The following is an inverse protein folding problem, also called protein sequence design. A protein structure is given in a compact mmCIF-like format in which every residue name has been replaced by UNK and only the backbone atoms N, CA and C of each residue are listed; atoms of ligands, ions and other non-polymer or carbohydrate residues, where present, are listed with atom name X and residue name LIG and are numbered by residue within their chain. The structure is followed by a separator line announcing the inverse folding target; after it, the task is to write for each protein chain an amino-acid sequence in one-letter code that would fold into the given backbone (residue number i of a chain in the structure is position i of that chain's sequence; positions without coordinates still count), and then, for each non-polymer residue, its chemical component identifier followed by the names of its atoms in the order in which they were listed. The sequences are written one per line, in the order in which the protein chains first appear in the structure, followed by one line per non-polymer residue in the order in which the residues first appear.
data_IF_753785325867
#
_entry.id   IF_753785325867
#
_cell.length_a   1.000
_cell.length_b   1.000
_cell.length_c   1.000
_cell.angle_alpha   90.00
_cell.angle_beta   90.00
_cell.angle_gamma   90.00
#
_symmetry.space_group_name_H-M   'P 1'
#
loop_
_entity.id
_entity.type
_entity.pdbx_description
1 polymer ?
#
# COMPACT_ATOMS: atom_id res chain seq x y z
N UNK A 1 -6.45 -45.28 15.33
CA UNK A 1 -7.73 -44.22 15.02
C UNK A 1 -6.98 -43.10 14.23
N UNK A 2 -7.02 -43.45 12.94
CA UNK A 2 -6.48 -41.83 12.30
C UNK A 2 -7.43 -40.62 12.60
N UNK A 3 -6.87 -39.21 13.17
CA UNK A 3 -7.21 -38.41 13.56
C UNK A 3 -8.08 -37.31 12.31
N UNK A 4 -9.56 -37.81 11.80
CA UNK A 4 -10.29 -36.80 10.88
C UNK A 4 -10.40 -35.70 11.42
N UNK A 5 -10.35 -35.17 12.54
CA UNK A 5 -10.70 -34.00 13.18
C UNK A 5 -9.65 -32.69 12.45
N UNK A 6 -10.27 -31.85 11.38
CA UNK A 6 -9.56 -30.87 10.91
C UNK A 6 -9.74 -29.55 12.02
N UNK A 7 -8.81 -28.51 11.85
CA UNK A 7 -8.55 -27.55 12.85
C UNK A 7 -8.25 -25.97 12.24
N UNK A 8 -9.08 -26.12 11.17
CA UNK A 8 -8.54 -24.85 10.03
C UNK A 8 -8.83 -23.66 10.72
N UNK A 9 -10.28 -23.28 12.21
CA UNK A 9 -10.83 -22.54 13.08
C UNK A 9 -9.06 -22.34 13.69
N UNK A 10 -8.35 -23.25 14.37
CA UNK A 10 -7.49 -22.99 15.05
C UNK A 10 -6.39 -21.94 14.74
N UNK A 11 -5.63 -22.65 13.40
CA UNK A 11 -4.75 -22.26 12.71
C UNK A 11 -5.22 -20.87 12.06
N UNK A 12 -6.34 -20.67 11.82
CA UNK A 12 -6.76 -19.13 11.10
C UNK A 12 -6.87 -17.89 12.69
N UNK A 13 -7.19 -18.24 13.44
CA UNK A 13 -6.68 -17.41 14.39
C UNK A 13 -5.13 -17.38 14.82
N UNK A 14 -4.56 -18.81 14.76
CA UNK A 14 -3.06 -18.10 14.83
C UNK A 14 -2.73 -16.89 13.77
N UNK A 15 -2.57 -17.39 12.82
CA UNK A 15 -2.67 -16.35 11.70
C UNK A 15 -2.88 -14.99 11.92
N UNK A 16 -4.50 -14.32 12.14
CA UNK A 16 -4.79 -13.19 12.88
C UNK A 16 -4.05 -12.88 14.24
N UNK A 17 -3.29 -13.69 14.72
CA UNK A 17 -3.00 -12.65 15.81
C UNK A 17 -1.29 -12.28 15.33
N UNK A 18 -0.78 -13.06 14.66
CA UNK A 18 0.63 -12.69 14.09
C UNK A 18 0.30 -11.77 12.59
N UNK A 19 -0.90 -11.86 12.15
CA UNK A 19 -1.42 -10.54 11.32
C UNK A 19 -1.42 -9.50 12.08
N UNK A 20 -2.14 -9.53 13.13
CA UNK A 20 -2.57 -8.55 13.65
C UNK A 20 -0.86 -7.77 14.35
N UNK A 21 -0.18 -8.79 15.17
CA UNK A 21 0.74 -8.33 15.73
C UNK A 21 1.78 -7.32 14.69
N UNK A 22 2.14 -8.11 13.59
CA UNK A 22 2.74 -7.41 12.69
C UNK A 22 2.65 -6.06 12.01
N UNK A 23 0.99 -5.90 11.91
CA UNK A 23 0.38 -5.03 11.47
C UNK A 23 1.01 -3.72 12.36
N UNK A 24 0.05 -4.18 13.60
CA UNK A 24 0.98 -3.28 14.76
C UNK A 24 2.10 -2.46 15.02
N UNK A 25 3.09 -3.68 14.94
CA UNK A 25 4.51 -3.23 15.58
C UNK A 25 5.75 -2.54 14.00
N UNK A 26 4.53 -2.77 12.95
CA UNK A 26 5.23 -2.46 12.00
C UNK A 26 5.86 -1.09 11.83
N UNK A 27 5.19 0.15 12.04
CA UNK A 27 5.15 1.25 12.16
C UNK A 27 6.23 1.48 13.17
N UNK A 28 6.53 0.98 14.10
CA UNK A 28 7.26 1.02 15.38
C UNK A 28 9.06 0.70 14.56
N UNK A 29 9.14 -0.01 13.83
CA UNK A 29 10.52 -0.51 13.62
C UNK A 29 11.10 0.43 12.58
N UNK A 30 12.13 0.79 12.76
CA UNK A 30 13.11 1.99 12.37
C UNK A 30 14.68 1.41 12.54
N UNK A 31 15.16 1.81 11.24
CA UNK A 31 17.09 1.81 11.67
C UNK A 31 17.21 2.48 10.92
N UNK A 32 18.46 3.21 11.61
CA UNK A 32 19.06 4.68 11.15
C UNK A 32 18.05 6.00 10.79
N UNK A 33 16.98 5.60 11.68
CA UNK A 33 15.87 6.99 11.57
C UNK A 33 15.00 6.68 10.49
N UNK A 34 15.07 5.31 9.72
CA UNK A 34 13.97 5.72 8.64
C UNK A 34 13.03 4.64 8.90
N UNK A 35 11.78 4.31 8.89
CA UNK A 35 10.87 3.32 9.22
C UNK A 35 10.94 2.51 7.87
N UNK A 36 10.50 0.72 8.40
CA UNK A 36 10.30 -0.13 7.16
C UNK A 36 9.28 0.27 6.30
N UNK A 37 7.97 1.01 6.33
CA UNK A 37 7.45 1.44 5.35
C UNK A 37 6.78 2.82 6.00
N UNK A 38 6.29 3.94 5.78
CA UNK A 38 5.79 5.29 6.07
C UNK A 38 5.93 6.23 5.01
N UNK A 39 4.65 6.13 4.67
CA UNK A 39 4.33 7.56 3.58
C UNK A 39 4.00 8.66 4.48
N UNK A 40 4.62 9.55 4.89
CA UNK A 40 4.89 10.71 5.48
C UNK A 40 4.45 11.77 4.37
N UNK A 41 3.21 12.36 4.48
CA UNK A 41 2.63 13.46 3.50
C UNK A 41 3.41 15.12 4.32
N UNK A 42 3.57 15.14 5.62
CA UNK A 42 4.35 16.08 6.47
C UNK A 42 5.83 16.63 6.08
N UNK A 43 6.11 15.35 5.39
CA UNK A 43 7.31 15.19 5.21
C UNK A 43 7.77 15.17 4.06
N UNK A 44 7.19 14.65 3.12
CA UNK A 44 7.13 14.69 2.01
C UNK A 44 7.71 13.60 1.32
N UNK A 45 8.19 12.25 2.23
CA UNK A 45 8.64 10.92 2.15
C UNK A 45 8.24 9.81 2.38
N UNK A 46 8.53 9.06 1.62
CA UNK A 46 7.95 7.57 1.79
C UNK A 46 9.30 7.16 2.03
N UNK A 47 9.05 6.24 3.03
CA UNK A 47 10.36 5.26 3.49
C UNK A 47 9.95 4.23 3.01
N UNK A 48 10.09 2.92 2.62
CA UNK A 48 10.05 1.64 1.96
C UNK A 48 11.33 0.53 2.40
N UNK A 49 11.47 -0.53 3.13
CA UNK A 49 12.44 -1.21 3.45
C UNK A 49 13.59 -0.13 4.06
N UNK A 50 13.26 0.19 5.01
CA UNK A 50 14.34 1.19 5.75
C UNK A 50 14.67 2.02 4.85
N UNK A 51 14.60 2.42 3.49
CA UNK A 51 14.90 3.56 2.35
C UNK A 51 13.76 4.35 2.32
N UNK A 52 14.55 5.82 2.44
CA UNK A 52 13.70 6.80 2.53
C UNK A 52 13.72 7.50 1.03
N UNK A 53 12.54 7.38 0.37
CA UNK A 53 12.52 7.90 -1.24
C UNK A 53 11.78 9.37 -1.05
N UNK A 54 12.17 10.52 -1.45
CA UNK A 54 11.88 11.87 -1.79
C UNK A 54 10.17 11.89 -2.75
N UNK A 55 9.63 12.97 -2.68
CA UNK A 55 8.20 13.39 -3.44
C UNK A 55 8.94 13.15 -4.84
N UNK A 56 10.12 13.77 -5.09
CA UNK A 56 10.40 13.17 -6.71
C UNK A 56 10.11 12.06 -7.40
N UNK A 57 10.91 11.18 -6.39
CA UNK A 57 11.00 10.05 -6.32
C UNK A 57 9.36 9.06 -6.12
N UNK A 58 8.41 9.48 -5.68
CA UNK A 58 7.22 8.50 -5.97
C UNK A 58 6.37 8.07 -7.18
N UNK A 59 7.21 8.09 -8.27
CA UNK A 59 6.96 7.57 -9.10
C UNK A 59 7.29 6.22 -9.08
N UNK A 60 7.45 5.73 -7.99
CA UNK A 60 7.78 3.74 -8.01
C UNK A 60 6.18 3.54 -7.04
N UNK A 61 5.62 4.71 -6.48
CA UNK A 61 4.15 4.23 -5.92
C UNK A 61 3.07 3.58 -7.04
N UNK A 62 3.11 3.40 -8.00
CA UNK A 62 2.23 3.15 -8.62
C UNK A 62 2.93 1.79 -9.52
N UNK A 63 4.16 1.30 -9.21
CA UNK A 63 4.74 0.11 -9.60
C UNK A 63 4.68 -0.67 -8.35
N UNK A 64 4.62 -0.19 -6.91
CA UNK A 64 4.48 -0.89 -6.28
C UNK A 64 3.05 -1.29 -5.75
N UNK A 65 2.31 -0.68 -6.11
CA UNK A 65 0.83 -0.73 -6.45
C UNK A 65 0.24 -1.96 -6.98
N UNK A 66 0.67 -1.68 -8.23
CA UNK A 66 0.36 -2.77 -9.58
C UNK A 66 1.21 -4.17 -9.32
N UNK A 67 2.46 -3.94 -8.17
CA UNK A 67 3.13 -4.90 -7.64
C UNK A 67 2.22 -5.77 -6.59
N UNK A 68 1.14 -5.18 -5.75
CA UNK A 68 0.14 -5.64 -4.75
C UNK A 68 -0.50 -5.81 -5.23
N UNK A 69 -1.50 -5.42 -6.18
CA UNK A 69 -2.58 -6.34 -7.03
C UNK A 69 -2.38 -7.13 -7.52
N UNK A 70 -0.90 -7.47 -8.29
CA UNK A 70 -0.93 -8.71 -8.90
C UNK A 70 -0.46 -9.75 -7.97
N UNK A 71 0.22 -9.79 -6.87
CA UNK A 71 0.27 -10.45 -6.13
C UNK A 71 -0.83 -10.98 -5.21
N UNK A 72 -1.73 -9.97 -5.12
CA UNK A 72 -3.31 -10.66 -4.67
C UNK A 72 -3.39 -11.12 -5.64
N UNK A 73 -3.86 -10.80 -6.80
CA UNK A 73 -4.78 -12.11 -7.85
C UNK A 73 -3.60 -13.38 -8.13
N UNK A 74 -2.39 -13.46 -8.14
CA UNK A 74 -2.02 -14.49 -7.96
C UNK A 74 -2.09 -15.53 -6.78
N UNK A 75 -2.16 -15.01 -5.92
CA UNK A 75 -2.99 -15.44 -4.66
C UNK A 75 -3.79 -16.11 -4.56
N UNK A 76 -5.51 -15.24 -4.93
CA UNK A 76 -6.40 -15.42 -5.60
C UNK A 76 -6.69 -16.60 -6.46
N UNK A 77 -5.65 -16.79 -7.61
CA UNK A 77 -5.92 -17.77 -8.53
C UNK A 77 -5.59 -19.16 -7.19
N UNK A 78 -4.61 -19.23 -6.83
CA UNK A 78 -4.27 -20.53 -5.87
C UNK A 78 -5.37 -20.83 -5.47
N UNK A 79 -5.57 -20.12 -4.21
CA UNK A 79 -6.44 -19.79 -2.98
C UNK A 79 -8.23 -19.48 -3.14
N UNK A 80 -8.21 -19.03 -3.68
CA UNK A 80 -9.94 -18.39 -4.08
C UNK A 80 -9.42 -17.42 -2.55
N UNK A 81 -10.86 -17.36 -2.20
CA UNK A 81 -10.84 -16.07 -1.27
C UNK A 81 -9.96 -15.98 -0.28
N UNK A 82 -8.73 -17.00 -0.09
CA UNK A 82 -8.01 -17.32 1.25
C UNK A 82 -7.49 -15.83 1.90
N UNK A 83 -7.30 -15.10 1.07
CA UNK A 83 -7.28 -13.42 1.95
C UNK A 83 -8.33 -12.94 2.77
N UNK A 84 -9.28 -13.47 2.23
CA UNK A 84 -10.66 -12.51 2.56
C UNK A 84 -10.96 -13.45 4.23
N UNK A 85 -10.37 -15.13 4.00
CA UNK A 85 -10.72 -15.45 5.24
C UNK A 85 -9.44 -15.49 6.77
N UNK A 86 -8.43 -15.39 6.03
CA UNK A 86 -7.35 -15.28 7.08
C UNK A 86 -6.58 -14.35 7.12
N UNK A 87 -6.72 -13.24 6.36
CA UNK A 87 -5.60 -11.77 6.93
C UNK A 87 -6.07 -10.41 6.63
N UNK A 88 -7.78 -10.53 5.96
CA UNK A 88 -8.18 -9.48 5.91
C UNK A 88 -8.67 -8.80 7.07
N UNK A 89 -8.49 -7.21 7.12
CA UNK A 89 -8.74 -6.89 8.61
C UNK A 89 -10.19 -7.06 8.76
N UNK A 90 -11.22 -6.66 7.91
CA UNK A 90 -12.67 -6.88 8.13
C UNK A 90 -12.89 -7.85 8.71
N UNK A 91 -12.59 -8.91 8.17
CA UNK A 91 -12.71 -10.36 9.12
C UNK A 91 -12.20 -10.67 10.07
N UNK A 92 -11.09 -10.27 10.89
CA UNK A 92 -10.27 -9.98 11.84
C UNK A 92 -11.09 -9.37 12.66
N UNK A 93 -11.36 -8.08 12.64
CA UNK A 93 -12.41 -7.29 13.59
C UNK A 93 -13.68 -8.06 13.66
N UNK A 94 -14.15 -8.38 12.40
CA UNK A 94 -15.74 -9.20 12.93
C UNK A 94 -15.48 -9.87 13.42
N UNK A 95 -14.37 -11.09 13.33
CA UNK A 95 -14.58 -12.06 14.51
C UNK A 95 -14.36 -11.53 16.04
N UNK A 96 -13.13 -10.38 16.08
CA UNK A 96 -13.74 -9.79 17.50
C UNK A 96 -14.48 -9.37 18.00
N UNK A 97 -15.10 -8.74 17.66
CA UNK A 97 -16.32 -8.26 17.71
C UNK A 97 -17.69 -9.14 18.44
N UNK A 98 -17.39 -10.27 16.85
CA UNK A 98 -18.76 -11.11 17.17
C UNK A 98 -18.37 -12.27 18.25
N UNK A 99 -17.08 -12.92 18.27
CA UNK A 99 -16.92 -14.08 18.88
C UNK A 99 -16.26 -13.46 20.40
N UNK A 100 -15.18 -12.59 20.75
CA UNK A 100 -14.98 -12.54 21.58
C UNK A 100 -15.98 -11.79 22.27
N UNK A 101 -16.28 -9.92 21.84
CA UNK A 101 -16.82 -9.31 22.64
C UNK A 101 -18.41 -9.85 22.96
N UNK A 102 -19.17 -10.09 21.89
CA UNK A 102 -20.45 -10.56 21.85
C UNK A 102 -20.75 -12.15 22.71
N UNK A 103 -19.47 -12.98 22.48
CA UNK A 103 -20.23 -14.38 22.40
C UNK A 103 -19.48 -14.41 24.17
N UNK A 104 -17.84 -14.09 24.43
CA UNK A 104 -17.47 -14.46 25.08
C UNK A 104 -17.65 -13.71 26.35
N UNK A 105 -17.10 -12.14 26.30
CA UNK A 105 -17.31 -11.16 27.14
C UNK A 105 -18.96 -11.01 27.41
N UNK A 106 -19.93 -10.66 26.61
CA UNK A 106 -20.95 -10.13 26.84
C UNK A 106 -22.06 -11.37 26.49
N UNK A 107 -21.78 -11.85 27.05
CA UNK A 107 -22.77 -13.32 26.56
C UNK A 107 -24.30 -13.18 25.67
N UNK A 108 -24.41 -12.50 24.48
CA UNK A 108 -25.23 -12.38 23.68
C UNK A 108 -25.37 -13.15 22.44
N UNK A 109 -24.64 -14.09 22.09
CA UNK A 109 -24.48 -15.29 21.53
C UNK A 109 -24.29 -16.22 22.51
N UNK A 110 -24.88 -17.56 22.03
CA UNK A 110 -25.01 -18.66 23.29
C UNK A 110 -24.07 -19.60 23.17
N UNK A 111 -23.06 -19.25 21.97
CA UNK A 111 -22.17 -20.26 21.42
C UNK A 111 -21.54 -19.66 20.27
N UNK A 112 -20.21 -19.88 20.51
CA UNK A 112 -18.81 -19.54 19.02
C UNK A 112 -19.71 -20.52 17.93
N UNK A 113 -20.09 -21.75 17.84
CA UNK A 113 -20.35 -23.15 16.90
C UNK A 113 -21.72 -22.44 16.37
N UNK A 114 -22.52 -21.60 16.51
CA UNK A 114 -23.90 -21.21 16.19
C UNK A 114 -23.78 -19.64 15.94
N UNK A 115 -23.46 -19.21 14.85
CA UNK A 115 -23.17 -17.85 14.46
C UNK A 115 -24.54 -17.02 13.84
N UNK A 116 -25.47 -17.89 13.51
CA UNK A 116 -26.55 -17.50 13.46
C UNK A 116 -27.76 -16.90 14.41
N UNK A 117 -27.81 -17.42 15.36
CA UNK A 117 -28.80 -17.20 16.72
C UNK A 117 -28.30 -16.29 17.43
N UNK A 118 -28.63 -14.71 17.86
CA UNK A 118 -28.77 -14.35 18.63
C UNK A 118 -29.85 -14.23 19.87
N UNK A 119 -29.49 -13.72 21.38
CA UNK A 119 -30.59 -13.68 22.23
C UNK A 119 -31.19 -12.67 22.17
N UNK A 120 -32.76 -12.34 21.94
CA UNK A 120 -33.40 -11.49 21.83
C UNK A 120 -33.66 -10.07 23.02
N UNK A 121 -34.10 -9.19 23.02
CA UNK A 121 -34.13 -8.35 23.65
C UNK A 121 -33.04 -7.52 24.66
N UNK A 122 -31.48 -8.06 24.06
CA UNK A 122 -30.73 -7.61 24.87
C UNK A 122 -29.67 -6.27 24.28
N UNK A 123 -30.27 -5.32 24.00
CA UNK A 123 -29.82 -3.94 23.68
C UNK A 123 -29.17 -3.34 24.74
N UNK A 124 -29.18 -3.47 25.66
CA UNK A 124 -28.50 -2.54 26.39
C UNK A 124 -27.10 -3.14 26.18
N UNK A 125 -26.82 -4.73 26.09
CA UNK A 125 -25.52 -5.08 25.89
C UNK A 125 -24.71 -5.25 24.55
N UNK A 126 -26.03 -5.18 23.45
CA UNK A 126 -25.79 -4.88 22.07
C UNK A 126 -24.98 -3.52 21.85
N UNK A 127 -25.77 -2.19 23.11
CA UNK A 127 -24.77 -0.95 22.75
C UNK A 127 -23.72 -0.77 23.76
N UNK A 128 -23.59 -1.70 24.77
CA UNK A 128 -21.89 -1.71 25.59
C UNK A 128 -21.24 -2.54 24.66
N UNK A 129 -21.21 -3.40 23.77
CA UNK A 129 -20.51 -3.91 22.82
C UNK A 129 -20.14 -3.11 21.39
N UNK A 130 -21.29 -2.29 21.39
CA UNK A 130 -20.66 -1.00 20.37
C UNK A 130 -19.48 -0.17 20.69
N UNK A 131 -19.48 0.00 22.28
CA UNK A 131 -19.18 0.82 22.89
C UNK A 131 -17.67 0.74 22.78
N UNK A 132 -17.56 -0.59 23.50
CA UNK A 132 -16.34 -1.10 23.67
C UNK A 132 -15.69 -1.47 22.19
N UNK A 133 -16.43 -1.73 21.03
CA UNK A 133 -15.47 -2.04 20.21
C UNK A 133 -15.33 -0.16 19.23
N UNK A 134 -15.62 0.85 19.79
CA UNK A 134 -15.20 1.99 19.45
C UNK A 134 -14.07 2.26 19.97
N UNK A 135 -13.88 1.90 21.17
CA UNK A 135 -12.60 2.03 21.78
C UNK A 135 -11.27 1.25 20.86
N UNK A 136 -11.49 -0.09 20.43
CA UNK A 136 -10.57 -0.79 19.54
C UNK A 136 -10.86 -0.50 18.49
N UNK A 137 -11.92 0.21 17.76
CA UNK A 137 -11.60 1.00 16.43
C UNK A 137 -11.14 2.32 16.72
N UNK A 138 -10.73 3.10 17.62
CA UNK A 138 -10.20 4.26 17.89
C UNK A 138 -8.26 3.55 17.93
N UNK A 139 -8.01 2.38 18.60
CA UNK A 139 -6.35 2.23 18.29
C UNK A 139 -6.52 1.20 16.84
N UNK A 140 -7.40 0.88 16.26
CA UNK A 140 -7.12 0.69 15.05
C UNK A 140 -6.75 1.58 13.80
N UNK A 141 -7.42 2.45 13.97
CA UNK A 141 -7.40 3.76 13.03
C UNK A 141 -6.14 4.45 13.00
N UNK A 142 -5.75 4.16 15.34
CA UNK A 142 -4.65 5.13 14.95
C UNK A 142 -3.11 4.36 14.48
N UNK A 143 -3.64 3.44 14.79
CA UNK A 143 -2.09 2.03 13.90
C UNK A 143 -2.32 2.44 12.50
N UNK A 144 -3.49 2.21 11.78
CA UNK A 144 -3.61 2.86 10.30
C UNK A 144 -3.01 4.19 10.11
N UNK A 145 -3.44 5.50 10.61
CA UNK A 145 -2.56 6.50 10.85
C UNK A 145 -1.05 6.88 11.07
N UNK A 146 -0.17 5.88 11.93
CA UNK A 146 0.87 5.51 12.02
C UNK A 146 1.66 4.81 10.74
N UNK A 147 1.23 5.17 9.73
CA UNK A 147 1.76 4.81 7.81
C UNK A 147 1.77 5.42 7.18
N UNK A 148 1.24 6.71 7.74
CA UNK A 148 1.04 8.10 7.20
C UNK A 148 1.60 9.20 8.00
N UNK A 149 1.74 9.12 9.53
CA UNK A 149 2.78 10.16 10.27
C UNK A 149 3.18 9.12 11.42
N UNK A 150 3.89 9.47 11.63
CA UNK A 150 5.64 8.99 12.38
C UNK A 150 4.56 8.81 13.57
N UNK A 151 4.80 7.54 14.00
CA UNK A 151 4.11 7.53 15.66
C UNK A 151 4.32 8.74 16.90
N UNK A 152 5.95 8.97 16.57
CA UNK A 152 6.32 10.26 17.55
C UNK A 152 5.58 11.54 17.11
N UNK A 153 5.55 11.57 16.50
CA UNK A 153 4.82 13.15 15.95
C UNK A 153 3.08 12.60 15.71
N UNK A 154 2.68 11.64 15.57
CA UNK A 154 1.15 11.33 15.99
C UNK A 154 0.65 11.39 17.51
N UNK A 155 1.94 11.10 18.40
CA UNK A 155 1.84 11.60 20.25
C UNK A 155 1.75 12.60 20.73
N UNK A 156 2.81 13.55 19.82
CA UNK A 156 3.08 14.91 20.01
C UNK A 156 1.48 15.67 19.61
N UNK A 157 1.14 15.56 18.63
CA UNK A 157 -0.20 16.10 17.76
C UNK A 157 -1.35 15.88 18.86
N UNK A 158 -1.40 14.47 19.62
CA UNK A 158 -2.54 14.73 20.60
C UNK A 158 -2.48 15.17 21.63
N UNK A 159 -1.26 15.53 22.40
CA UNK A 159 -1.10 16.05 22.89
C UNK A 159 -1.55 17.49 23.00
N UNK A 160 -1.70 18.33 21.98
CA UNK A 160 -1.24 19.34 21.54
C UNK A 160 -2.64 19.55 20.78
N UNK A 161 -4.03 19.55 21.03
CA UNK A 161 -5.16 19.16 20.52
C UNK A 161 -5.70 20.55 19.54
N UNK A 162 -5.28 21.82 20.33
CA UNK A 162 -5.96 23.12 19.59
C UNK A 162 -5.11 23.25 18.19
N UNK A 163 -3.91 22.55 18.21
CA UNK A 163 -3.18 22.83 16.74
C UNK A 163 -3.79 21.57 15.60
N UNK A 164 -4.17 20.78 15.95
CA UNK A 164 -4.15 19.41 14.93
C UNK A 164 -5.57 19.02 14.95
N UNK A 165 -6.47 19.73 15.21
CA UNK A 165 -7.79 19.65 15.42
C UNK A 165 -8.55 18.56 13.89
N UNK A 166 -7.86 18.69 12.40
CA UNK A 166 -8.19 18.08 11.32
C UNK A 166 -7.85 16.34 11.61
N UNK A 167 -6.50 16.30 12.57
CA UNK A 167 -6.24 15.18 12.59
C UNK A 167 -7.02 14.39 13.88
N UNK A 168 -7.42 15.15 15.00
CA UNK A 168 -8.39 14.43 15.50
C UNK A 168 -9.57 13.76 15.06
N UNK A 169 -9.95 14.90 14.14
CA UNK A 169 -11.63 14.87 13.50
C UNK A 169 -11.38 13.88 12.18
N UNK A 170 -9.97 13.37 11.79
CA UNK A 170 -10.33 12.37 10.61
C UNK A 170 -10.19 10.77 11.93
N UNK A 171 -9.21 10.92 13.06
CA UNK A 171 -9.42 9.87 13.77
C UNK A 171 -10.50 9.60 14.42
N UNK A 172 -11.74 10.33 14.99
CA UNK A 172 -13.29 10.61 15.20
C UNK A 172 -13.79 9.28 14.28
N UNK A 173 -14.28 10.82 13.52
CA UNK A 173 -14.69 9.97 12.08
C UNK A 173 -14.34 9.08 11.64
N UNK A 174 -13.38 8.45 11.10
CA UNK A 174 -13.16 7.31 10.63
C UNK A 174 -13.08 5.96 11.08
N UNK A 175 -12.70 6.36 12.81
CA UNK A 175 -13.14 5.04 13.91
C UNK A 175 -14.80 5.01 13.82
N UNK A 176 -15.61 6.46 14.04
CA UNK A 176 -16.93 5.77 14.17
C UNK A 176 -17.11 4.78 13.09
N UNK A 177 -17.15 5.42 11.55
CA UNK A 177 -17.72 4.59 10.19
C UNK A 177 -16.73 3.26 10.60
N UNK A 178 -15.69 2.85 10.81
CA UNK A 178 -15.56 2.03 10.85
C UNK A 178 -15.86 1.23 11.92
N UNK A 179 -16.60 1.43 13.44
CA UNK A 179 -16.81 0.95 13.84
C UNK A 179 -18.67 0.44 13.66
N UNK A 180 -19.39 1.23 12.73
CA UNK A 180 -20.76 1.07 12.10
C UNK A 180 -20.26 -0.13 11.06
N UNK A 181 -19.27 -0.31 9.95
CA UNK A 181 -19.49 -1.23 9.15
C UNK A 181 -18.78 -2.27 9.98
N UNK A 182 -18.46 -2.59 11.38
CA UNK A 182 -18.08 -4.10 11.77
C UNK A 182 -19.35 -4.25 12.49
N UNK A 183 -20.42 -3.65 12.97
CA UNK A 183 -21.13 -3.57 14.13
C UNK A 183 -22.47 -4.06 12.86
N UNK A 184 -23.15 -2.73 12.04
CA UNK A 184 -24.09 -2.78 11.60
C UNK A 184 -24.07 -3.69 10.02
N UNK A 185 -22.65 -3.04 9.28
CA UNK A 185 -22.79 -3.56 8.33
C UNK A 185 -22.54 -5.20 8.21
N UNK A 186 -21.63 -5.63 8.75
CA UNK A 186 -21.11 -7.09 9.14
C UNK A 186 -20.41 -7.43 7.85
N UNK A 187 -21.08 -8.59 7.54
CA UNK A 187 -20.52 -9.65 6.61
C UNK A 187 -20.87 -8.99 5.15
N UNK A 188 -22.05 -8.41 5.52
CA UNK A 188 -22.65 -7.52 4.08
C UNK A 188 -21.70 -6.95 3.20
N UNK A 189 -20.50 -6.35 4.00
CA UNK A 189 -20.01 -5.32 3.39
C UNK A 189 -19.15 -5.94 2.15
N UNK A 190 -19.27 -7.13 2.63
CA UNK A 190 -17.89 -8.29 1.86
C UNK A 190 -18.67 -8.47 0.85
N UNK A 191 -20.01 -8.41 0.70
CA UNK A 191 -21.09 -8.94 -0.35
C UNK A 191 -21.44 -7.84 -1.25
N UNK A 192 -21.64 -6.89 -0.64
CA UNK A 192 -22.17 -5.07 -1.44
C UNK A 192 -21.32 -4.09 -1.62
N UNK A 193 -20.58 -4.32 -0.77
CA UNK A 193 -19.40 -2.77 -0.72
C UNK A 193 -17.93 -3.09 -1.28
N UNK A 194 -17.21 -4.61 -0.76
CA UNK A 194 -16.34 -4.52 -1.02
C UNK A 194 -15.74 -4.75 -2.65
N UNK A 195 -15.37 -4.35 -3.31
CA UNK A 195 -15.05 -4.37 -4.60
C UNK A 195 -14.18 -5.71 -4.78
N UNK A 196 -13.41 -5.95 -4.40
CA UNK A 196 -12.41 -7.25 -4.43
C UNK A 196 -13.23 -8.14 -4.23
N UNK A 197 -13.97 -8.70 -3.53
CA UNK A 197 -15.08 -9.92 -3.48
C UNK A 197 -15.97 -10.29 -4.98
N UNK A 198 -15.84 -9.39 -5.83
CA UNK A 198 -16.36 -8.99 -7.17
C UNK A 198 -15.84 -9.44 -7.95
N UNK A 199 -14.45 -8.74 -8.04
CA UNK A 199 -13.26 -9.10 -9.20
C UNK A 199 -12.85 -10.25 -8.41
N UNK A 200 -12.26 -11.10 -7.19
CA UNK A 200 -12.51 -12.48 -7.10
C UNK A 200 -13.19 -13.29 -7.85
N UNK A 201 -14.63 -12.88 -7.84
CA UNK A 201 -15.16 -14.22 -8.43
C UNK A 201 -14.83 -14.63 -9.49
N UNK A 202 -14.77 -13.23 -10.42
CA UNK A 202 -14.06 -13.49 -12.12
C UNK A 202 -12.68 -14.02 -12.31
N UNK A 203 -11.86 -14.68 -10.97
CA UNK A 203 -10.56 -15.16 -11.04
C UNK A 203 -10.92 -16.46 -10.90
N UNK A 204 -12.01 -17.11 -10.73
CA UNK A 204 -11.96 -18.58 -10.28
C UNK A 204 -11.93 -19.42 -11.91
N UNK A 205 -11.51 -20.66 -11.43
CA UNK A 205 -11.38 -21.51 -12.30
C UNK A 205 -11.73 -23.19 -11.43
N UNK A 206 -11.90 -23.58 -12.25
CA UNK A 206 -12.37 -25.51 -12.04
C UNK A 206 -10.56 -25.96 -10.96
N UNK A 207 -9.75 -25.37 -11.41
CA UNK A 207 -8.44 -26.07 -10.51
C UNK A 207 -8.53 -24.43 -9.04
N UNK A 208 -8.98 -23.78 -9.41
CA UNK A 208 -8.84 -22.87 -7.82
C UNK A 208 -9.28 -23.83 -7.04
N UNK A 209 -8.80 -23.71 -5.60
CA UNK A 209 -9.14 -23.67 -4.99
C UNK A 209 -10.04 -22.78 -3.98
N UNK A 210 -10.98 -23.80 -3.67
CA UNK A 210 -11.81 -23.30 -2.57
C UNK A 210 -13.03 -24.36 -1.71
N UNK A 211 -13.50 -23.67 -1.00
CA UNK A 211 -14.48 -24.50 0.16
C UNK A 211 -15.50 -25.61 -0.46
N UNK A 212 -15.52 -26.68 -0.82
CA UNK A 212 -16.37 -27.53 -1.83
C UNK A 212 -17.34 -28.22 -1.08
N UNK A 213 -18.10 -28.59 -0.97
CA UNK A 213 -18.87 -29.76 -0.33
C UNK A 213 -18.66 -30.90 -1.61
N UNK A 214 -18.77 -32.35 -0.63
CA UNK A 214 -18.28 -33.46 -1.86
C UNK A 214 -19.48 -34.11 -1.71
N UNK A 215 -20.79 -33.96 -3.14
CA UNK A 215 -21.75 -34.28 -3.44
C UNK A 215 -21.75 -36.12 -3.47
N UNK A 216 -20.38 -35.83 -3.95
CA UNK A 216 -20.37 -37.89 -4.65
C UNK A 216 -20.20 -38.73 -3.15
N UNK A 217 -20.20 -38.36 -2.26
CA UNK A 217 -20.22 -38.98 -1.13
C UNK A 217 -21.17 -38.44 0.21
N UNK A 218 -21.24 -37.23 -0.01
CA UNK A 218 -22.79 -36.93 0.65
C UNK A 218 -23.43 -36.61 0.69
N UNK A 219 -24.06 -37.26 -0.70
CA UNK A 219 -25.39 -36.78 -0.96
C UNK A 219 -25.81 -35.79 -2.06
N UNK A 220 -27.12 -35.89 -2.79
CA UNK A 220 -27.30 -34.29 -3.34
C UNK A 220 -28.53 -34.06 -2.58
N UNK A 221 -28.53 -32.77 -1.76
CA UNK A 221 -28.95 -32.19 -0.82
C UNK A 221 -30.13 -30.88 -1.69
N UNK A 222 -29.39 -30.46 -2.62
CA UNK A 222 -30.16 -29.27 -3.72
C UNK A 222 -29.79 -29.86 -4.56
N UNK A 223 -31.03 -29.34 -5.72
CA UNK A 223 -31.15 -29.47 -7.16
C UNK A 223 -31.26 -27.96 -7.71
N UNK A 224 -30.00 -27.26 -7.71
CA UNK A 224 -29.76 -25.81 -7.99
C UNK A 224 -30.21 -25.16 -7.08
N UNK A 225 -31.62 -24.13 -7.34
CA UNK A 225 -31.64 -23.58 -5.59
C UNK A 225 -32.44 -24.50 -4.82
N UNK A 226 -33.17 -24.88 -5.58
CA UNK A 226 -34.43 -26.26 -4.47
C UNK A 226 -33.90 -27.43 -4.12
N UNK A 227 -33.99 -27.05 -2.17
CA UNK A 227 -33.68 -27.97 -1.74
C UNK A 227 -34.66 -29.31 -1.40
N UNK A 228 -34.30 -30.13 -1.60
CA UNK A 228 -34.72 -31.37 -2.35
C UNK A 228 -34.76 -32.19 -0.92
N UNK A 229 -33.69 -32.50 0.17
CA UNK A 229 -33.76 -33.51 1.19
C UNK A 229 -33.39 -32.44 2.21
N UNK A 230 -33.42 -32.57 3.66
CA UNK A 230 -32.38 -32.74 4.00
C UNK A 230 -31.66 -33.51 5.14
N UNK A 231 -31.87 -34.88 4.92
CA UNK A 231 -30.75 -35.69 4.93
C UNK A 231 -31.26 -36.66 3.08
N UNK A 232 -29.86 -36.26 2.47
CA UNK A 232 -30.00 -37.57 1.01
C UNK A 232 -30.76 -38.78 1.53
N UNK A 233 -31.43 -39.17 1.06
CA UNK A 233 -31.26 -40.67 1.04
C UNK A 233 -30.21 -41.99 0.62
N UNK A 234 -29.08 -41.45 -0.08
CA UNK A 234 -28.33 -42.14 -0.20
C UNK A 234 -27.49 -41.38 -0.05
N UNK A 235 -26.05 -41.35 0.66
CA UNK A 235 -24.66 -40.51 1.09
C UNK A 235 -24.78 -40.59 2.44
N UNK A 236 -23.41 -40.12 2.62
CA UNK A 236 -23.36 -39.84 4.03
C UNK A 236 -23.16 -38.96 5.14
N UNK A 237 -23.79 -37.64 4.43
CA UNK A 237 -24.39 -36.35 4.95
C UNK A 237 -25.69 -36.84 5.62
N UNK A 238 -25.63 -36.82 7.40
CA UNK A 238 -27.07 -37.16 8.11
C UNK A 238 -27.37 -36.08 8.15
N UNK A 239 -27.72 -34.71 7.85
CA UNK A 239 -28.31 -33.43 7.80
C UNK A 239 -28.36 -32.82 9.19
N UNK A 240 -27.59 -32.51 9.85
CA UNK A 240 -27.14 -32.46 10.94
C UNK A 240 -26.98 -30.88 11.49
N UNK A 241 -27.16 -29.96 9.48
CA UNK A 241 -26.87 -28.48 9.33
C UNK A 241 -25.85 -27.93 10.48
N UNK A 242 -24.52 -28.76 11.01
CA UNK A 242 -23.83 -27.93 11.70
C UNK A 242 -22.83 -26.64 10.96
N UNK A 243 -22.41 -27.28 9.77
CA UNK A 243 -21.94 -26.26 8.78
C UNK A 243 -22.29 -24.75 8.45
N UNK A 244 -24.39 -25.59 8.64
CA UNK A 244 -25.01 -24.23 8.28
C UNK A 244 -24.80 -23.04 9.37
N UNK A 245 -24.89 -23.87 10.47
CA UNK A 245 -25.45 -22.72 11.64
C UNK A 245 -23.70 -22.38 12.23
N UNK A 246 -22.87 -22.91 11.77
CA UNK A 246 -21.26 -21.73 12.02
C UNK A 246 -21.33 -21.14 11.02
N UNK A 247 -21.39 -21.33 9.38
CA UNK A 247 -21.12 -20.40 8.76
C UNK A 247 -21.23 -18.61 9.01
N UNK A 248 -20.05 -17.93 8.76
CA UNK A 248 -20.35 -16.20 9.07
C UNK A 248 -20.86 -15.42 8.08
N UNK A 249 -21.50 -15.83 6.84
CA UNK A 249 -21.85 -15.57 5.89
C UNK A 249 -23.37 -16.03 5.70
N UNK A 250 -24.07 -17.25 6.33
CA UNK A 250 -25.04 -17.78 6.78
C UNK A 250 -25.79 -17.85 5.07
N UNK A 251 -24.56 -18.73 4.64
CA UNK A 251 -24.86 -19.39 3.70
C UNK A 251 -25.33 -21.19 3.76
N UNK A 252 -25.77 -21.66 3.50
CA UNK A 252 -25.52 -23.58 3.29
C UNK A 252 -24.61 -23.81 2.10
N UNK A 253 -23.33 -24.56 2.45
CA UNK A 253 -22.04 -24.95 1.84
C UNK A 253 -22.83 -26.17 0.95
N UNK A 254 -23.66 -27.08 0.42
CA UNK A 254 -24.24 -28.24 -0.18
C UNK A 254 -25.21 -27.75 -1.26
N UNK A 255 -25.39 -26.19 -1.27
CA UNK A 255 -26.19 -25.61 -2.41
C UNK A 255 -24.90 -25.78 -3.41
N UNK A 256 -23.43 -25.68 -3.60
CA UNK A 256 -22.15 -25.62 -4.22
C UNK A 256 -21.59 -24.42 -4.28
N UNK A 257 -21.19 -23.79 -4.98
CA UNK A 257 -20.15 -22.26 -4.86
C UNK A 257 -21.02 -21.57 -4.90
N UNK A 258 -21.07 -20.49 -3.84
CA UNK A 258 -21.16 -19.28 -3.76
C UNK A 258 -20.66 -18.01 -3.44
N UNK A 259 -20.69 -16.74 -3.99
CA UNK A 259 -20.11 -15.90 -3.82
C UNK A 259 -19.77 -15.38 -2.47
N UNK A 260 -20.98 -15.21 -1.30
CA UNK A 260 -20.86 -15.30 -0.41
C UNK A 260 -19.81 -15.82 0.63
N UNK A 261 -19.41 -17.01 0.04
CA UNK A 261 -18.47 -17.72 0.89
C UNK A 261 -16.85 -17.26 0.96
N UNK A 262 -16.17 -17.00 2.16
CA UNK A 262 -14.85 -16.51 2.08
C UNK A 262 -14.22 -18.11 2.42
N UNK A 263 -14.07 -18.67 2.24
CA UNK A 263 -13.55 -20.01 2.41
C UNK A 263 -12.69 -20.21 3.78
N UNK A 264 -13.37 -19.68 4.69
CA UNK A 264 -12.53 -19.69 6.14
C UNK A 264 -13.19 -21.24 6.81
N UNK A 265 -13.34 -22.05 5.95
CA UNK A 265 -13.11 -23.14 6.28
C UNK A 265 -13.90 -23.88 8.11
N UNK A 266 -14.50 -23.02 8.44
CA UNK A 266 -15.50 -23.30 9.48
C UNK A 266 -16.55 -24.47 9.27
N UNK A 267 -17.16 -24.65 8.27
CA UNK A 267 -17.28 -25.50 7.72
C UNK A 267 -17.38 -26.92 8.15
N UNK A 268 -16.02 -27.28 7.01
CA UNK A 268 -15.32 -28.43 6.89
C UNK A 268 -14.62 -28.88 9.09
N UNK A 269 -14.45 -28.04 9.59
CA UNK A 269 -14.14 -28.37 10.96
C UNK A 269 -15.66 -28.67 11.65
N UNK A 270 -16.37 -28.55 11.19
CA UNK A 270 -17.80 -28.53 12.28
C UNK A 270 -18.45 -30.15 11.68
N UNK A 271 -18.09 -29.90 10.11
CA UNK A 271 -18.52 -31.80 10.04
C UNK A 271 -17.22 -32.42 9.62
N UNK A 272 -16.27 -32.00 10.52
CA UNK A 272 -15.37 -33.20 10.66
C UNK A 272 -15.62 -33.47 12.17
N UNK A 273 -15.75 -32.45 13.04
CA UNK A 273 -16.39 -32.81 14.56
C UNK A 273 -17.64 -33.98 14.48
N UNK A 274 -18.20 -34.04 13.74
CA UNK A 274 -19.37 -35.33 13.21
C UNK A 274 -19.04 -36.09 12.27
N UNK A 275 -18.78 -36.07 11.70
CA UNK A 275 -18.09 -37.30 10.16
C UNK A 275 -16.80 -37.96 11.34
N UNK A 276 -16.29 -37.76 11.84
CA UNK A 276 -15.20 -38.65 12.89
C UNK A 276 -15.70 -39.08 14.06
N UNK A 277 -17.41 -38.95 14.62
CA UNK A 277 -17.96 -40.31 15.10
C UNK A 277 -18.07 -41.17 14.65
N UNK A 278 -18.55 -41.20 13.31
CA UNK A 278 -18.83 -42.44 12.04
C UNK A 278 -17.21 -42.54 11.84
N UNK A 279 -16.10 -42.28 12.15
CA UNK A 279 -14.95 -42.66 11.23
C UNK A 279 -15.00 -42.42 9.99
N UNK A 280 -15.09 -41.04 9.77
CA UNK A 280 -15.91 -40.99 7.97
C UNK A 280 -14.66 -39.41 8.15
N UNK A 281 -13.86 -39.31 7.11
CA UNK A 281 -13.35 -37.53 6.60
C UNK A 281 -14.24 -36.96 6.67
N UNK A 282 -14.07 -35.20 6.97
CA UNK A 282 -15.02 -34.56 6.51
C UNK A 282 -15.58 -34.48 5.17
N UNK A 283 -17.43 -34.02 4.77
CA UNK A 283 -17.61 -33.94 3.67
C UNK A 283 -17.71 -32.55 3.01
N UNK A 284 -16.76 -31.77 3.97
CA UNK A 284 -16.38 -30.51 3.20
C UNK A 284 -14.95 -29.94 3.26
N UNK A 285 -14.55 -29.90 2.03
CA UNK A 285 -12.88 -29.54 1.79
C UNK A 285 -12.37 -28.86 1.49
N UNK A 286 -11.59 -28.87 1.47
CA UNK A 286 -10.61 -27.30 1.13
C UNK A 286 -9.78 -27.97 -0.08
N UNK A 287 -10.21 -27.33 -1.53
CA UNK A 287 -9.94 -28.30 -2.42
C UNK A 287 -10.20 -27.29 -3.89
N UNK A 288 -10.10 -27.96 -5.21
CA UNK A 288 -10.87 -27.68 -6.40
C UNK A 288 -12.15 -28.73 -6.98
N UNK A 289 -13.02 -28.06 -7.78
CA UNK A 289 -14.11 -28.49 -8.38
C UNK A 289 -13.44 -30.06 -9.54
N UNK A 290 -12.55 -29.86 -9.93
CA UNK A 290 -11.92 -30.60 -10.69
C UNK A 290 -11.00 -31.91 -9.78
N UNK A 291 -10.37 -31.32 -8.86
CA UNK A 291 -9.91 -32.82 -7.89
C UNK A 291 -11.31 -33.34 -7.17
N UNK A 292 -12.37 -32.78 -6.75
CA UNK A 292 -13.25 -33.53 -6.36
C UNK A 292 -14.25 -34.84 -7.65
N UNK A 293 -14.10 -33.64 -8.91
CA UNK A 293 -14.51 -34.60 -9.89
C UNK A 293 -13.77 -36.01 -10.61
N UNK A 294 -12.65 -35.43 -10.43
CA UNK A 294 -11.76 -36.23 -11.11
C UNK A 294 -11.25 -37.27 -10.23
N UNK A 295 -11.68 -37.03 -8.92
CA UNK A 295 -10.93 -38.10 -6.95
C UNK A 295 -9.09 -37.52 -7.36
N UNK A 296 -8.66 -36.39 -7.72
CA UNK A 296 -7.17 -36.70 -8.36
C UNK A 296 -6.70 -35.74 -7.21
N UNK A 297 -5.43 -35.40 -7.31
CA UNK A 297 -4.61 -34.00 -6.32
C UNK A 297 -5.32 -33.35 -7.10
N UNK A 298 -5.21 -31.34 -6.34
CA UNK A 298 -5.00 -30.33 -6.92
C UNK A 298 -4.10 -30.14 -7.50
N UNK A 299 -4.36 -29.31 -9.11
CA UNK A 299 -3.34 -28.72 -9.13
C UNK A 299 -2.62 -27.07 -9.64
N UNK A 300 -1.48 -26.89 -9.02
CA UNK A 300 -0.98 -25.93 -8.84
C UNK A 300 -0.51 -25.07 -9.43
N UNK A 301 0.39 -26.02 -10.39
CA UNK A 301 0.98 -25.69 -11.44
C UNK A 301 0.64 -25.90 -12.59
N UNK A 302 -0.69 -24.72 -13.23
CA UNK A 302 -1.15 -24.72 -14.72
C UNK A 302 -0.81 -23.28 -15.06
N UNK A 303 -1.36 -23.46 -16.12
CA UNK A 303 -0.58 -21.64 -17.21
C UNK A 303 -0.78 -20.76 -16.71
N UNK A 304 -1.90 -20.48 -16.06
CA UNK A 304 -2.41 -19.16 -15.41
C UNK A 304 -1.70 -19.08 -14.40
N UNK A 305 -1.46 -19.73 -13.28
CA UNK A 305 -0.42 -19.93 -12.12
C UNK A 305 0.63 -19.29 -12.28
N UNK A 306 1.28 -20.08 -13.56
CA UNK A 306 2.66 -19.51 -13.97
C UNK A 306 2.83 -18.25 -14.89
N UNK A 307 1.59 -18.12 -15.15
CA UNK A 307 1.89 -16.62 -15.97
C UNK A 307 1.61 -15.64 -14.86
N UNK A 308 0.91 -15.31 -14.02
CA UNK A 308 0.61 -14.64 -12.90
C UNK A 308 2.10 -14.66 -12.72
N UNK A 309 2.87 -15.55 -12.37
CA UNK A 309 4.13 -15.88 -10.80
C UNK A 309 5.13 -15.54 -12.00
N UNK A 310 5.40 -15.28 -13.19
CA UNK A 310 6.16 -14.62 -14.22
C UNK A 310 6.48 -12.98 -14.08
N UNK A 311 4.46 -12.64 -14.53
CA UNK A 311 4.56 -11.38 -14.38
C UNK A 311 4.63 -10.77 -13.21
N UNK A 312 4.34 -11.41 -11.82
CA UNK A 312 4.66 -10.85 -10.59
C UNK A 312 5.81 -10.29 -10.76
N UNK A 313 6.89 -11.77 -11.42
CA UNK A 313 8.37 -11.98 -11.27
C UNK A 313 9.29 -10.56 -11.75
N UNK A 314 8.54 -10.10 -13.09
CA UNK A 314 9.05 -9.22 -13.75
C UNK A 314 8.42 -8.02 -13.13
N UNK A 315 7.55 -7.86 -12.57
CA UNK A 315 6.99 -6.46 -11.81
C UNK A 315 8.22 -6.47 -10.83
N UNK A 316 8.36 -7.35 -9.76
CA UNK A 316 9.31 -7.16 -8.93
C UNK A 316 10.97 -6.64 -9.27
N UNK A 317 11.19 -7.13 -10.92
CA UNK A 317 11.94 -7.38 -11.01
C UNK A 317 12.56 -5.89 -11.53
N UNK A 318 11.53 -5.26 -12.50
CA UNK A 318 11.36 -3.74 -12.63
C UNK A 318 11.47 -3.23 -11.09
N UNK A 319 10.51 -3.27 -9.92
CA UNK A 319 10.91 -2.24 -9.12
C UNK A 319 12.45 -2.74 -8.40
N UNK A 320 12.70 -3.38 -8.25
CA UNK A 320 14.35 -3.58 -7.84
C UNK A 320 15.32 -2.42 -8.76
N UNK A 321 15.17 -2.67 -10.13
CA UNK A 321 15.97 -1.80 -11.19
C UNK A 321 15.95 -0.50 -10.67
N UNK A 322 14.55 0.08 -11.10
CA UNK A 322 14.23 1.45 -10.59
C UNK A 322 14.50 1.97 -9.24
N UNK A 323 14.46 0.81 -8.19
CA UNK A 323 15.03 1.29 -7.08
C UNK A 323 16.51 1.74 -6.97
N UNK A 324 17.17 0.92 -7.68
CA UNK A 324 18.71 0.93 -7.50
C UNK A 324 19.07 2.00 -7.98
N UNK A 325 18.39 2.90 -9.35
CA UNK A 325 19.21 4.02 -9.47
C UNK A 325 18.27 5.24 -8.87
N UNK A 326 18.18 5.18 -7.51
CA UNK A 326 18.29 6.08 -7.13
C UNK A 326 19.44 6.98 -6.96
N UNK A 327 19.14 8.56 -7.02
CA UNK A 327 19.71 9.15 -6.80
C UNK A 327 20.62 10.03 -5.41
N UNK A 328 21.80 9.87 -4.90
CA UNK A 328 21.90 10.35 -3.93
C UNK A 328 22.06 11.42 -3.45
N UNK A 329 21.36 12.59 -4.61
CA UNK A 329 21.67 13.87 -4.45
C UNK A 329 19.94 14.28 -5.82
N UNK A 330 19.50 15.07 -5.07
CA UNK A 330 18.47 15.99 -6.43
C UNK A 330 18.53 17.19 -6.18
N UNK A 331 19.10 17.82 -7.67
CA UNK A 331 18.71 19.16 -8.50
C UNK A 331 17.82 19.44 -9.40
N UNK A 332 16.63 20.54 -8.73
CA UNK A 332 16.19 20.80 -9.35
C UNK A 332 16.48 22.46 -9.94
N UNK A 333 16.24 22.74 -11.25
CA UNK A 333 16.41 23.90 -11.53
C UNK A 333 15.77 25.13 -11.65
N UNK A 334 15.32 25.57 -11.14
CA UNK A 334 14.26 26.79 -11.92
C UNK A 334 14.82 28.25 -12.27
N UNK A 335 14.35 28.45 -13.08
CA UNK A 335 14.64 30.00 -13.92
C UNK A 335 13.89 31.10 -13.10
N UNK A 336 14.51 32.53 -12.93
CA UNK A 336 14.37 33.12 -12.87
C UNK A 336 12.76 33.95 -13.85
N UNK A 337 12.00 34.80 -13.41
CA UNK A 337 10.70 35.18 -14.30
C UNK A 337 11.81 36.31 -15.63
N UNK A 338 12.95 36.88 -14.93
CA UNK A 338 13.26 37.72 -15.91
C UNK A 338 14.54 36.71 -16.47
N UNK A 339 14.11 37.16 -17.83
CA UNK A 339 15.51 36.13 -19.01
C UNK A 339 16.73 36.42 -18.35
N UNK A 340 17.59 37.32 -18.36
CA UNK A 340 18.82 38.25 -18.07
C UNK A 340 18.71 39.30 -16.87
N UNK A 341 19.72 39.73 -16.77
CA UNK A 341 20.12 41.23 -16.09
C UNK A 341 21.04 41.91 -16.64
N UNK A 342 21.05 43.15 -17.36
CA UNK A 342 21.90 44.12 -17.51
C UNK A 342 22.25 44.42 -16.32
N UNK A 343 23.94 44.31 -16.07
CA UNK A 343 24.44 45.29 -14.85
C UNK A 343 25.62 46.21 -15.69
N UNK A 344 25.65 46.78 -15.36
CA UNK A 344 27.11 48.04 -15.41
C UNK A 344 28.28 47.35 -14.25
N UNK A 345 29.81 46.71 -14.58
CA UNK A 345 30.22 46.71 -13.73
C UNK A 345 31.81 47.06 -13.64
N UNK A 346 32.37 48.07 -13.25
CA UNK A 346 33.88 48.89 -13.72
C UNK A 346 34.17 49.26 -15.09
N UNK A 347 32.82 49.83 -15.54
CA UNK A 347 32.30 50.37 -16.96
C UNK A 347 31.85 49.49 -18.21
N UNK A 348 31.75 48.06 -17.66
CA UNK A 348 31.29 46.93 -18.35
C UNK A 348 30.15 46.98 -18.42
N UNK A 349 29.61 46.38 -19.50
CA UNK A 349 27.78 46.04 -19.45
C UNK A 349 28.53 44.42 -19.10
N UNK A 350 27.98 43.95 -18.27
CA UNK A 350 28.00 42.62 -17.65
C UNK A 350 26.89 42.18 -17.88
N UNK A 351 25.84 40.60 -18.37
CA UNK A 351 25.05 40.19 -18.71
C UNK A 351 25.11 38.72 -17.65
N UNK A 352 24.09 38.57 -16.38
CA UNK A 352 23.69 37.42 -15.86
C UNK A 352 22.75 37.04 -15.76
N UNK A 353 22.41 35.57 -15.92
CA UNK A 353 21.05 35.17 -15.31
C UNK A 353 20.85 34.31 -14.12
N UNK A 354 19.71 34.48 -13.58
CA UNK A 354 19.42 34.06 -12.39
C UNK A 354 18.76 33.08 -12.14
N UNK A 355 18.79 32.03 -11.41
CA UNK A 355 18.16 30.68 -11.18
C UNK A 355 18.05 30.65 -10.01
N UNK A 356 17.05 29.42 -9.71
CA UNK A 356 16.91 29.15 -8.25
C UNK A 356 17.01 27.38 -8.16
N UNK A 357 18.12 27.21 -7.67
CA UNK A 357 18.54 25.44 -7.44
C UNK A 357 17.74 25.36 -6.21
N UNK A 358 17.25 24.04 -6.33
CA UNK A 358 16.70 23.53 -5.27
C UNK A 358 17.74 22.17 -5.10
N UNK A 359 18.17 21.72 -4.00
CA UNK A 359 19.35 20.51 -3.43
C UNK A 359 18.86 20.15 -2.73
N UNK A 360 18.80 18.90 -2.21
CA UNK A 360 18.54 17.84 -1.70
C UNK A 360 19.24 16.82 -1.44
N UNK A 361 19.96 16.34 -0.56
CA UNK A 361 20.54 15.43 0.21
C UNK A 361 19.43 14.51 0.36
N UNK A 362 19.54 13.00 -0.43
CA UNK A 362 18.98 11.91 -0.37
C UNK A 362 19.49 11.10 0.11
N UNK A 363 20.83 11.01 0.38
CA UNK A 363 22.17 10.40 0.87
C UNK A 363 21.66 10.17 3.05
N UNK A 364 21.87 9.33 3.43
CA UNK A 364 21.70 8.83 5.15
C UNK A 364 22.88 9.67 5.73
N UNK A 365 24.09 10.41 5.37
CA UNK A 365 24.98 11.17 5.40
C UNK A 365 25.08 12.72 5.02
N UNK A 366 25.27 13.62 5.76
CA UNK A 366 26.18 14.66 5.41
C UNK A 366 26.73 15.11 4.46
N UNK A 367 27.14 16.08 3.62
CA UNK A 367 27.95 15.78 2.41
C UNK A 367 27.75 17.52 2.12
N UNK A 368 29.25 17.85 1.56
CA UNK A 368 29.47 19.44 1.18
C UNK A 368 29.20 19.33 -0.19
N UNK A 369 28.31 19.98 -0.90
CA UNK A 369 27.64 19.90 -1.92
C UNK A 369 28.43 21.34 -3.00
N UNK A 370 28.91 21.36 -4.04
CA UNK A 370 28.61 22.07 -5.32
C UNK A 370 28.49 21.84 -6.55
N UNK A 371 28.43 22.48 -7.67
CA UNK A 371 27.94 22.46 -8.99
C UNK A 371 29.01 23.52 -9.87
N UNK A 372 29.43 23.00 -11.04
CA UNK A 372 30.03 23.57 -12.37
C UNK A 372 29.09 23.81 -13.43
N UNK A 373 29.20 24.87 -13.87
CA UNK A 373 28.28 25.19 -14.76
C UNK A 373 28.95 25.25 -16.61
N UNK A 374 28.80 24.77 -17.71
CA UNK A 374 29.34 24.78 -19.16
C UNK A 374 28.42 25.16 -19.97
N UNK A 375 29.16 26.53 -20.86
CA UNK A 375 28.08 26.48 -22.28
C UNK A 375 28.35 24.73 -22.97
N UNK A 376 27.29 24.86 -24.25
CA UNK A 376 27.69 23.72 -25.20
C UNK A 376 28.13 24.70 -26.05
N UNK A 377 30.01 23.94 -26.66
CA UNK A 377 30.23 24.76 -27.41
C UNK A 377 31.06 25.54 -27.31
N UNK A 378 31.49 26.44 -25.92
CA UNK A 378 31.64 27.36 -25.82
C UNK A 378 32.42 27.30 -24.29
N UNK A 379 33.95 26.72 -24.13
CA UNK A 379 34.75 26.44 -23.11
C UNK A 379 35.07 28.33 -22.62
N UNK A 380 34.95 28.62 -21.27
CA UNK A 380 35.46 29.72 -20.51
C UNK A 380 34.36 31.09 -20.67
N UNK A 381 33.35 30.58 -21.42
CA UNK A 381 32.17 31.76 -21.60
C UNK A 381 31.87 32.15 -20.29
N UNK A 382 31.40 31.42 -19.32
CA UNK A 382 30.26 31.88 -18.05
C UNK A 382 31.34 31.67 -16.57
N UNK A 383 30.96 32.43 -15.38
CA UNK A 383 31.41 32.62 -14.26
C UNK A 383 30.50 32.23 -13.23
N UNK A 384 30.29 31.74 -12.17
CA UNK A 384 29.21 31.48 -11.37
C UNK A 384 29.74 32.81 -10.47
N UNK A 385 28.54 33.19 -10.19
CA UNK A 385 29.22 34.93 -8.94
C UNK A 385 28.68 34.23 -7.88
N UNK A 386 26.88 33.22 -7.72
CA UNK A 386 26.52 33.02 -6.50
C UNK A 386 26.07 31.76 -6.93
N UNK A 387 26.56 30.46 -5.52
CA UNK A 387 27.54 30.57 -4.81
C UNK A 387 28.43 30.76 -4.89
N UNK A 388 29.56 31.25 -4.36
CA UNK A 388 31.14 30.94 -4.49
C UNK A 388 31.33 30.24 -3.97
N UNK A 389 30.85 29.38 -2.64
CA UNK A 389 31.49 28.70 -1.73
C UNK A 389 30.35 27.37 -1.73
N UNK A 390 31.28 25.94 -1.35
CA UNK A 390 30.60 24.77 -0.83
C UNK A 390 29.70 24.42 -0.09
N UNK A 391 28.64 24.09 0.01
CA UNK A 391 27.74 24.25 1.25
C UNK A 391 27.51 22.54 1.93
N UNK A 392 27.30 22.66 2.84
CA UNK A 392 26.96 21.16 3.14
C UNK A 392 25.45 21.17 3.98
N UNK A 393 24.74 19.76 3.49
CA UNK A 393 23.45 19.71 3.97
C UNK A 393 23.71 18.27 4.75
N UNK A 394 22.38 18.33 5.54
CA UNK A 394 22.56 17.11 6.35
C UNK A 394 22.12 15.77 5.59
N UNK A 395 21.22 15.12 6.44
CA UNK A 395 20.45 13.86 5.39
C UNK A 395 19.37 14.32 5.60
N UNK A 396 18.67 14.19 4.04
CA UNK A 396 17.27 14.66 3.63
C UNK A 396 17.07 15.99 3.59
N UNK A 397 17.92 17.13 4.42
CA UNK A 397 17.63 18.25 4.23
C UNK A 397 17.93 18.91 2.40
N UNK A 398 16.52 19.81 2.09
CA UNK A 398 16.54 20.64 1.17
C UNK A 398 16.91 21.91 1.68
N UNK A 399 17.79 22.59 0.56
CA UNK A 399 17.83 23.79 0.44
C UNK A 399 17.95 24.61 -0.79
N UNK A 400 17.20 25.81 -1.07
CA UNK A 400 17.06 26.44 -2.66
C UNK A 400 18.26 27.33 -2.10
N UNK A 401 18.67 27.87 -3.69
CA UNK A 401 20.28 28.47 -3.42
C UNK A 401 19.99 29.21 -4.91
N UNK A 402 20.20 30.69 -4.86
CA UNK A 402 19.85 31.84 -5.83
C UNK A 402 21.36 31.45 -6.56
N UNK A 403 21.35 31.11 -7.53
CA UNK A 403 22.74 31.13 -8.65
C UNK A 403 22.50 32.07 -9.46
N UNK A 404 23.55 32.64 -9.37
CA UNK A 404 23.79 33.45 -10.48
C UNK A 404 25.11 33.57 -11.47
N UNK A 405 24.79 32.98 -12.77
CA UNK A 405 25.93 33.23 -13.89
C UNK A 405 25.87 34.16 -14.39
N UNK A 406 27.44 34.71 -15.13
CA UNK A 406 27.78 35.85 -15.76
C UNK A 406 28.35 35.53 -16.75
N UNK A 407 27.92 36.01 -18.01
CA UNK A 407 29.04 36.19 -19.02
C UNK A 407 30.42 36.32 -19.14
N UNK A 408 31.44 35.86 -18.97
CA UNK A 408 32.79 36.10 -19.17
C UNK A 408 33.00 36.88 -20.82
N UNK A 409 32.21 36.73 -21.92
CA UNK A 409 33.00 37.09 -23.29
C UNK A 409 31.48 37.64 -23.78
N UNK A 410 31.96 38.57 -24.54
CA UNK A 410 30.83 38.57 -25.70
C UNK A 410 30.00 37.10 -26.56
N UNK A 411 28.77 37.46 -26.12
CA UNK A 411 28.33 35.96 -27.05
C UNK A 411 27.20 36.42 -28.13
N UNK A 412 27.14 37.78 -28.45
CA UNK A 412 26.00 37.79 -29.05
C UNK A 412 26.62 37.64 -30.74
N UNK A 413 25.58 36.98 -30.88
CA UNK A 413 26.15 36.67 -32.90
C UNK A 413 24.73 36.86 -33.30
N UNK A 414 23.86 37.76 -32.57
CA UNK A 414 22.46 38.14 -33.59
C UNK A 414 21.79 39.54 -33.51
N UNK A 415 21.92 40.45 -34.25
CA UNK A 415 21.27 41.65 -33.91
C UNK A 415 19.71 41.68 -34.08
N UNK A 416 18.80 40.58 -34.30
CA UNK A 416 17.24 40.88 -34.27
C UNK A 416 16.65 40.29 -33.46
N UNK A 417 17.65 38.95 -32.50
CA UNK A 417 16.69 37.99 -31.47
C UNK A 417 18.07 37.68 -30.53
N UNK A 418 17.20 37.03 -28.93
CA UNK A 418 18.24 37.01 -28.13
C UNK A 418 18.88 35.91 -28.25
N UNK A 419 20.35 35.60 -27.99
CA UNK A 419 20.64 33.86 -28.39
C UNK A 419 20.52 33.12 -27.02
N UNK A 420 20.23 31.81 -27.28
CA UNK A 420 19.65 30.94 -26.28
C UNK A 420 20.88 30.19 -26.39
N UNK A 421 21.63 29.63 -25.64
CA UNK A 421 22.75 28.70 -25.01
C UNK A 421 22.81 27.46 -24.11
N UNK A 422 22.26 26.56 -24.75
CA UNK A 422 22.58 25.28 -23.69
C UNK A 422 23.25 25.09 -22.68
N UNK A 423 22.49 25.24 -21.63
CA UNK A 423 23.84 25.39 -20.64
C UNK A 423 23.72 23.76 -19.49
N UNK A 424 25.08 23.31 -19.65
CA UNK A 424 25.12 21.81 -18.98
C UNK A 424 25.33 22.50 -17.58
N UNK A 425 24.92 21.88 -16.60
CA UNK A 425 25.12 21.75 -14.82
C UNK A 425 25.66 20.56 -14.45
N UNK A 426 26.63 20.23 -14.43
CA UNK A 426 27.04 19.39 -13.20
C UNK A 426 27.17 19.36 -11.61
N UNK A 427 26.29 19.37 -11.11
CA UNK A 427 26.19 19.10 -9.25
C UNK A 427 26.85 18.14 -8.32
N UNK A 428 27.89 17.89 -7.41
CA UNK A 428 28.38 16.80 -7.00
C UNK A 428 28.49 16.91 -5.05
N UNK A 429 28.87 15.76 -4.76
CA UNK A 429 29.58 15.97 -3.48
C UNK A 429 30.82 16.35 -3.31
N UNK A 430 31.24 17.17 -3.11
CA UNK A 430 32.97 17.61 -3.14
C UNK A 430 33.66 16.38 -2.07
N UNK A 431 33.03 15.76 -1.25
CA UNK A 431 33.22 14.57 -0.19
C UNK A 431 33.46 13.10 -0.68
N UNK A 432 32.62 13.08 -1.81
CA UNK A 432 32.43 11.83 -2.62
C UNK A 432 31.72 11.79 -4.21
N UNK A 433 32.83 11.96 -4.63
CA UNK A 433 32.78 11.85 -6.22
C UNK A 433 31.85 11.11 -7.19
N UNK A 434 31.05 9.95 -6.43
CA UNK A 434 30.73 9.16 -6.67
C UNK A 434 28.85 9.83 -6.47
N UNK A 435 28.55 10.83 -5.67
CA UNK A 435 27.57 11.57 -5.60
C UNK A 435 27.30 12.71 -6.55
N UNK A 436 27.02 12.55 -8.03
CA UNK A 436 26.65 13.74 -9.27
C UNK A 436 25.72 13.77 -9.73
N UNK A 437 25.67 14.85 -10.08
CA UNK A 437 23.89 15.33 -10.95
C UNK A 437 24.19 15.66 -12.20
N UNK A 438 23.50 15.46 -13.36
CA UNK A 438 23.57 16.41 -14.12
C UNK A 438 22.25 17.20 -15.25
N UNK A 439 21.82 17.92 -14.97
CA UNK A 439 20.89 18.56 -15.46
C UNK A 439 21.39 19.98 -16.81
N UNK A 440 20.25 20.03 -17.33
CA UNK A 440 19.87 20.61 -18.43
C UNK A 440 19.23 21.78 -18.27
N UNK A 441 19.77 23.11 -18.65
CA UNK A 441 18.93 24.32 -18.72
C UNK A 441 19.41 25.12 -19.72
N UNK A 442 18.92 26.25 -19.72
CA UNK A 442 19.52 27.32 -20.88
C UNK A 442 20.03 28.79 -20.27
N UNK A 443 21.02 29.58 -20.74
CA UNK A 443 21.48 30.88 -21.01
C UNK A 443 21.33 31.59 -21.81
N UNK A 444 20.54 32.81 -21.38
CA UNK A 444 19.62 33.57 -22.50
C UNK A 444 20.76 35.07 -22.57
N UNK A 445 21.31 35.00 -23.60
CA UNK A 445 22.02 36.38 -24.14
C UNK A 445 21.35 37.29 -24.73
N UNK A 446 20.96 38.77 -24.29
CA UNK A 446 20.45 39.68 -25.44
C UNK A 446 21.10 39.61 -26.67
N UNK A 447 20.27 40.27 -27.66
CA UNK A 447 20.48 40.47 -29.19
C UNK A 447 21.69 41.38 -28.58
N UNK A 448 22.51 42.05 -29.87
CA UNK A 448 23.39 42.98 -29.76
C UNK A 448 22.98 44.58 -29.75
N UNK A 449 21.66 44.66 -30.25
CA UNK A 449 21.22 46.16 -30.57
C UNK A 449 20.97 46.53 -28.71
N UNK A 450 20.72 45.85 -27.93
CA UNK A 450 19.81 46.36 -26.82
C UNK A 450 21.61 46.59 -25.80
N UNK A 451 22.53 46.10 -26.70
CA UNK A 451 24.23 45.68 -25.90
C UNK A 451 24.58 47.32 -26.04
N UNK A 452 24.43 47.66 -27.61
CA UNK A 452 24.59 48.82 -27.95
C UNK A 452 24.36 50.29 -27.65
N UNK A 453 22.66 50.15 -27.41
CA UNK A 453 21.59 50.90 -26.96
C UNK A 453 22.19 51.45 -25.82
N UNK A 454 22.65 50.72 -25.01
CA UNK A 454 22.59 50.99 -23.39
C UNK A 454 24.39 51.58 -22.91
N UNK A 455 24.83 51.12 -24.36
CA UNK A 455 26.69 51.46 -23.96
C UNK A 455 26.30 53.24 -24.59
N UNK A 456 25.46 53.69 -25.52
CA UNK A 456 25.41 55.47 -26.30
C UNK A 456 24.16 55.67 -24.99
N UNK A 457 23.95 55.53 -23.87
CA UNK A 457 22.86 55.90 -22.79
C UNK A 457 23.82 56.35 -21.68
N UNK A 458 25.08 56.36 -21.84
CA UNK A 458 26.00 56.58 -21.24
C UNK A 458 26.77 57.93 -21.45
#
# INVERSE_FOLDING_TARGET
MENHITNYTKNRYFVYLIATIVIFCLPFITINGNHFFLLSFDHSKLNLFFISFSTQELYLMPFLLIFLFLFIFFITTLGGRVWCAWSCPQTIFRVIYRDIIQTKFLKIRKNINNKQKEYEGQYFKKFLGVIIFYFISLVAVSNLLWYFIPPEDFFNYIQNPGEHLLLLGILFCASLLFTLDITYLQEKFCVYVCPYARIQSVMFDHDTMQVIYDEKRGGLIYDGHTKLHKKPPEGECIGCEACVSICPTHIDIRKGMQLECINCLECADACSKVQSKFNRPSLINWTSAKAIETRSKVHYLRFRTIAYFIVLLIALLALIIMGSKKESMLLNINRSSELYNISNVKGELVISNAYTFLFQNTDSKPHEYYFTANLEGINDGIEIIRPNKPFKLKAGEQVKKIVVIRATKNLANNDKKDVIFPLHIKAYAKDNEKISVFRKSIFVYPKSTLIKDKNELK
#
